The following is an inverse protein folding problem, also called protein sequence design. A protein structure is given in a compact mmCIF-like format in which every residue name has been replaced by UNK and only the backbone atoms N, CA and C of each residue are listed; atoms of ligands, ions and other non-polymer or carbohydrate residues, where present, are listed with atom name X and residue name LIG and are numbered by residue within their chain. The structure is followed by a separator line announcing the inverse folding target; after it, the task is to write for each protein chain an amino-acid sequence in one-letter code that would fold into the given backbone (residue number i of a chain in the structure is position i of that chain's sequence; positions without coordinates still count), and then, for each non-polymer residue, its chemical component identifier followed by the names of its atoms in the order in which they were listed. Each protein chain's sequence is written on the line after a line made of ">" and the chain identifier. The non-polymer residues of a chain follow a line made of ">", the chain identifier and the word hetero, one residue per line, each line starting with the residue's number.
data_IF_284685599350
#
_entry.id   IF_284685599350
#
_cell.length_a   1.000
_cell.length_b   1.000
_cell.length_c   1.000
_cell.angle_alpha   90.00
_cell.angle_beta   90.00
_cell.angle_gamma   90.00
#
_symmetry.space_group_name_H-M   'P 1'
#
loop_
_entity.id
_entity.type
_entity.pdbx_description
1 polymer ?
#
# COMPACT_ATOMS: atom_id res chain seq x y z
N UNK A 1 8.68 -7.52 16.46
CA UNK A 1 8.55 -8.01 15.48
C UNK A 1 9.19 -9.57 14.87
N UNK A 2 9.81 -9.47 13.80
CA UNK A 2 9.84 -11.25 13.25
C UNK A 2 11.47 -10.77 12.69
N UNK A 3 12.04 -11.69 12.87
CA UNK A 3 13.07 -12.40 12.13
C UNK A 3 13.13 -13.60 11.44
N UNK A 4 13.76 -13.23 10.14
CA UNK A 4 14.24 -14.81 9.59
C UNK A 4 15.08 -15.89 10.01
N UNK A 5 15.33 -16.98 10.31
CA UNK A 5 16.39 -17.42 10.80
C UNK A 5 16.41 -18.74 9.50
N UNK A 6 17.44 -19.24 9.47
CA UNK A 6 17.91 -20.41 8.61
C UNK A 6 18.65 -21.64 9.48
N UNK A 7 17.71 -22.68 9.43
CA UNK A 7 18.29 -23.97 10.48
C UNK A 7 18.57 -25.14 8.79
N UNK A 8 19.69 -25.47 9.68
CA UNK A 8 20.16 -27.08 8.64
C UNK A 8 19.32 -27.76 8.82
N UNK A 9 18.95 -28.49 7.68
CA UNK A 9 18.55 -29.56 7.38
C UNK A 9 19.59 -30.83 7.32
N UNK A 10 19.18 -31.66 8.18
CA UNK A 10 20.10 -32.78 8.48
C UNK A 10 21.38 -33.11 9.41
N UNK A 11 21.64 -31.86 9.92
CA UNK A 11 22.07 -31.49 11.16
C UNK A 11 21.78 -31.66 12.57
N UNK A 12 22.17 -32.55 13.29
CA UNK A 12 21.73 -32.28 14.96
C UNK A 12 21.97 -31.16 15.28
N UNK A 13 20.56 -30.63 15.87
CA UNK A 13 20.85 -28.86 16.21
C UNK A 13 21.48 -28.78 17.47
N UNK A 14 22.40 -28.06 17.43
CA UNK A 14 23.56 -27.80 18.73
C UNK A 14 24.81 -28.91 18.62
N UNK A 15 24.94 -29.17 17.63
CA UNK A 15 26.37 -29.59 17.42
C UNK A 15 27.34 -28.97 16.37
N UNK A 16 28.37 -28.79 16.61
CA UNK A 16 29.33 -28.41 15.81
C UNK A 16 29.14 -28.16 14.48
N UNK A 17 29.10 -29.55 13.85
CA UNK A 17 28.44 -29.53 12.61
C UNK A 17 26.80 -28.72 11.97
N UNK A 18 26.10 -28.36 12.89
CA UNK A 18 25.13 -27.23 12.59
C UNK A 18 25.56 -25.75 12.78
N UNK A 19 26.45 -25.89 13.71
CA UNK A 19 27.18 -24.12 13.99
C UNK A 19 27.77 -23.87 12.83
N UNK A 20 28.74 -24.95 12.27
CA UNK A 20 29.34 -24.18 10.75
C UNK A 20 28.40 -24.00 9.60
N UNK A 21 27.23 -25.17 9.41
CA UNK A 21 26.49 -24.97 8.43
C UNK A 21 25.65 -23.64 8.00
N UNK A 22 25.55 -23.38 9.57
CA UNK A 22 24.77 -21.65 9.69
C UNK A 22 25.90 -20.67 9.87
N UNK A 23 27.06 -20.74 9.93
CA UNK A 23 28.36 -20.05 9.25
C UNK A 23 28.42 -20.22 7.97
N UNK A 24 28.55 -20.95 7.17
CA UNK A 24 28.37 -21.38 6.19
C UNK A 24 27.66 -20.63 4.84
N UNK A 25 26.80 -20.57 5.45
CA UNK A 25 25.28 -19.71 4.77
C UNK A 25 25.27 -18.17 4.98
N UNK A 26 26.10 -17.61 6.27
CA UNK A 26 26.49 -15.75 6.40
C UNK A 26 27.40 -16.17 5.50
N UNK A 27 28.64 -16.55 5.32
CA UNK A 27 29.86 -16.56 4.34
C UNK A 27 29.54 -16.65 2.82
N UNK A 28 28.39 -17.29 2.28
CA UNK A 28 28.19 -17.10 0.82
C UNK A 28 27.24 -15.99 0.44
N UNK A 29 28.20 -15.04 -0.30
CA UNK A 29 27.41 -14.08 -1.13
C UNK A 29 26.00 -14.51 -2.06
N UNK A 30 26.37 -15.43 -2.97
CA UNK A 30 25.06 -15.79 -3.74
C UNK A 30 23.91 -16.90 -3.12
N UNK A 31 24.11 -17.26 -1.52
CA UNK A 31 23.03 -17.65 -1.35
C UNK A 31 21.76 -17.18 -0.52
N UNK A 32 22.06 -15.51 -0.52
CA UNK A 32 20.86 -15.02 0.06
C UNK A 32 19.47 -14.85 -0.64
N UNK A 33 19.72 -15.81 -2.13
CA UNK A 33 18.49 -15.52 -2.89
C UNK A 33 17.92 -16.83 -3.03
N UNK A 34 18.43 -18.08 -3.24
CA UNK A 34 18.86 -18.98 -3.43
C UNK A 34 17.74 -20.05 -3.10
N UNK A 35 16.99 -20.51 -3.50
CA UNK A 35 15.43 -21.62 -2.93
C UNK A 35 16.10 -22.75 -3.06
N UNK A 36 17.62 -22.88 -3.96
CA UNK A 36 18.54 -23.92 -3.99
C UNK A 36 19.53 -24.44 -2.75
N UNK A 37 19.36 -25.42 -2.57
CA UNK A 37 20.45 -25.90 -0.85
C UNK A 37 21.68 -25.71 -1.51
N UNK A 38 22.77 -24.87 -0.45
CA UNK A 38 24.30 -25.01 -0.61
C UNK A 38 24.41 -26.28 -0.31
N UNK A 39 25.54 -26.93 -0.94
CA UNK A 39 26.72 -27.94 -0.90
C UNK A 39 26.83 -28.20 0.83
N UNK A 40 27.25 -27.29 1.37
CA UNK A 40 27.78 -27.04 2.77
C UNK A 40 26.72 -27.52 3.94
N UNK A 41 25.42 -27.56 3.16
CA UNK A 41 24.23 -27.41 4.65
C UNK A 41 23.37 -28.39 4.58
N UNK A 42 23.38 -29.28 3.66
CA UNK A 42 22.38 -30.37 2.87
C UNK A 42 20.93 -29.82 3.00
N UNK A 43 21.15 -28.53 2.90
CA UNK A 43 19.69 -27.70 2.79
C UNK A 43 19.11 -27.02 3.54
N UNK A 44 18.85 -26.03 3.81
CA UNK A 44 18.16 -25.23 5.23
C UNK A 44 16.71 -24.58 5.33
N UNK A 45 16.24 -24.79 6.06
CA UNK A 45 14.84 -24.28 6.62
C UNK A 45 14.65 -22.96 6.80
N UNK A 46 13.68 -22.11 6.22
CA UNK A 46 13.38 -20.57 6.86
C UNK A 46 12.86 -20.54 8.14
N UNK A 47 12.49 -20.03 8.67
CA UNK A 47 11.73 -20.56 9.98
C UNK A 47 12.10 -19.01 10.69
N UNK A 48 10.62 -17.98 10.78
CA UNK A 48 10.66 -16.56 11.57
C UNK A 48 10.12 -17.10 12.88
N UNK A 49 10.81 -16.13 13.77
CA UNK A 49 11.02 -15.90 15.25
C UNK A 49 10.42 -14.76 15.55
N UNK A 50 9.68 -15.05 16.86
CA UNK A 50 9.66 -13.44 16.87
C UNK A 50 10.26 -12.97 18.48
N UNK A 51 10.94 -11.87 17.89
CA UNK A 51 11.81 -10.98 18.92
C UNK A 51 11.50 -9.57 19.11
N UNK A 52 12.06 -8.99 19.48
CA UNK A 52 12.45 -6.87 20.06
C UNK A 52 13.52 -6.60 19.21
N UNK A 53 12.84 -5.66 18.45
CA UNK A 53 13.91 -5.44 17.93
C UNK A 53 14.81 -4.67 19.01
N UNK A 54 16.40 -4.54 18.31
CA UNK A 54 17.38 -4.05 19.38
C UNK A 54 17.27 -2.68 19.20
N UNK A 55 17.39 -2.01 17.90
CA UNK A 55 17.17 -0.38 17.24
C UNK A 55 15.79 0.41 17.66
N UNK A 56 16.13 1.43 18.24
CA UNK A 56 14.57 2.02 18.28
C UNK A 56 14.40 2.96 16.81
N UNK A 57 13.21 2.12 16.34
CA UNK A 57 12.78 2.86 15.09
C UNK A 57 11.66 3.91 15.38
N UNK A 58 12.06 5.24 14.93
CA UNK A 58 10.92 6.37 14.82
C UNK A 58 10.62 6.67 13.44
N UNK A 59 9.31 6.75 13.52
CA UNK A 59 8.96 7.13 12.51
C UNK A 59 8.38 8.90 12.17
N UNK A 60 8.57 9.93 11.38
CA UNK A 60 7.99 11.24 11.63
C UNK A 60 7.27 11.06 10.03
N UNK A 61 6.31 12.47 10.02
CA UNK A 61 5.18 12.81 9.21
C UNK A 61 4.55 13.60 9.46
N UNK A 62 3.81 14.55 8.11
CA UNK A 62 3.60 15.66 8.23
C UNK A 62 2.03 15.17 6.67
N UNK A 63 1.03 16.23 6.80
CA UNK A 63 -0.22 16.45 6.19
C UNK A 63 -0.45 17.27 6.23
N UNK A 64 -0.77 18.08 4.94
CA UNK A 64 -1.51 19.21 4.52
C UNK A 64 -2.73 18.96 3.22
N UNK A 65 -3.85 19.45 3.93
CA UNK A 65 -4.63 19.88 3.24
C UNK A 65 -5.26 21.02 2.90
N UNK A 66 -6.01 21.51 1.92
CA UNK A 66 -6.50 22.88 1.12
C UNK A 66 -7.70 22.89 0.73
N UNK A 67 -8.79 22.70 1.38
CA UNK A 67 -10.25 22.97 0.28
C UNK A 67 -10.46 24.69 -0.10
N UNK A 68 -10.95 24.93 -1.42
CA UNK A 68 -11.11 26.32 -1.54
C UNK A 68 -12.74 26.00 -2.71
N UNK A 69 -13.66 26.93 -1.96
CA UNK A 69 -14.87 27.01 -2.75
C UNK A 69 -14.54 28.33 -3.66
N UNK A 70 -15.04 28.16 -4.99
CA UNK A 70 -14.92 28.92 -5.68
C UNK A 70 -16.42 29.54 -6.29
N UNK A 71 -16.12 30.71 -7.14
CA UNK A 71 -17.39 31.15 -7.76
C UNK A 71 -18.08 30.07 -7.95
N UNK A 72 -20.02 29.96 -8.13
CA UNK A 72 -20.71 29.05 -8.64
C UNK A 72 -20.54 27.72 -8.50
N UNK A 73 -20.24 27.65 -7.06
CA UNK A 73 -20.16 26.27 -6.26
C UNK A 73 -19.04 25.36 -6.97
N UNK A 74 -18.23 25.77 -7.28
CA UNK A 74 -16.63 24.94 -8.02
C UNK A 74 -16.33 24.97 -6.83
N UNK A 75 -15.69 23.61 -6.69
CA UNK A 75 -14.91 23.02 -5.42
C UNK A 75 -13.12 22.52 -5.92
N UNK A 76 -12.21 23.00 -5.59
CA UNK A 76 -11.11 22.94 -5.87
C UNK A 76 -10.06 21.82 -4.53
N UNK A 77 -9.88 20.92 -4.20
CA UNK A 77 -9.11 20.70 -3.14
C UNK A 77 -8.12 19.75 -3.22
N UNK A 78 -7.16 19.87 -1.78
CA UNK A 78 -5.73 19.33 -2.96
C UNK A 78 -5.02 18.95 -1.46
N UNK A 79 -4.91 17.55 -1.32
CA UNK A 79 -4.10 17.08 -0.25
C UNK A 79 -2.71 16.20 -0.13
N UNK A 80 -1.52 16.80 0.24
CA UNK A 80 -0.50 16.02 0.50
C UNK A 80 -0.10 14.99 2.01
N UNK A 81 0.12 14.29 1.97
CA UNK A 81 1.20 13.59 3.35
C UNK A 81 2.81 12.86 3.16
N UNK A 82 3.11 12.90 3.72
CA UNK A 82 4.68 12.48 4.12
C UNK A 82 5.16 11.87 4.85
N UNK A 83 5.60 10.47 5.06
CA UNK A 83 5.28 9.97 5.90
C UNK A 83 7.17 8.60 6.00
N UNK A 84 8.02 8.67 7.06
CA UNK A 84 9.50 8.26 6.30
C UNK A 84 9.84 7.81 8.14
N UNK A 85 10.00 6.67 7.98
CA UNK A 85 10.79 6.14 9.11
C UNK A 85 12.88 6.76 9.14
N UNK A 86 12.81 7.45 9.87
CA UNK A 86 13.91 7.52 10.25
C UNK A 86 15.24 6.55 10.37
N UNK A 87 16.40 6.87 9.20
CA UNK A 87 17.47 5.99 8.92
C UNK A 87 18.23 5.61 10.30
N UNK A 88 18.28 4.46 10.23
CA UNK A 88 18.86 3.65 11.04
C UNK A 88 20.67 3.59 10.88
N UNK A 89 21.60 4.00 11.46
CA UNK A 89 23.15 3.86 11.08
C UNK A 89 23.48 2.33 11.01
N UNK A 90 23.45 1.33 12.06
CA UNK A 90 23.56 -0.35 11.85
C UNK A 90 21.89 -0.55 12.20
N UNK A 91 21.32 -0.90 11.20
CA UNK A 91 20.08 -1.99 10.96
C UNK A 91 19.98 -3.07 11.62
N UNK A 92 19.35 -3.18 12.65
CA UNK A 92 19.25 -4.63 12.72
C UNK A 92 18.53 -5.34 12.07
N UNK A 93 18.52 -7.04 11.95
CA UNK A 93 17.93 -8.20 11.42
C UNK A 93 15.88 -7.77 11.77
N UNK A 94 15.61 -6.75 11.73
CA UNK A 94 14.16 -6.91 12.23
C UNK A 94 13.47 -6.07 11.25
N UNK A 95 12.65 -6.77 10.58
CA UNK A 95 11.54 -6.22 9.65
C UNK A 95 10.41 -5.46 9.70
N UNK A 96 10.48 -4.21 9.96
CA UNK A 96 9.76 -3.49 9.97
C UNK A 96 7.98 -3.29 9.74
N UNK A 97 7.78 -3.73 8.21
CA UNK A 97 7.05 -3.50 7.83
C UNK A 97 6.15 -2.30 7.61
N UNK A 98 7.04 -1.47 7.40
CA UNK A 98 6.66 -0.26 7.17
C UNK A 98 5.62 0.25 6.30
N UNK A 99 5.64 -0.63 5.01
CA UNK A 99 4.61 -1.20 4.27
C UNK A 99 4.14 0.69 3.53
N UNK A 100 4.47 1.74 4.05
CA UNK A 100 4.07 3.01 3.94
C UNK A 100 4.68 3.90 2.80
N UNK A 101 4.04 4.49 1.43
CA UNK A 101 4.70 5.48 1.00
C UNK A 101 5.34 6.75 1.27
N UNK A 102 6.27 7.29 0.47
CA UNK A 102 6.75 8.38 1.59
C UNK A 102 5.95 9.53 0.98
N UNK A 103 5.32 9.70 -0.01
CA UNK A 103 4.41 10.54 -0.36
C UNK A 103 3.04 10.06 -0.63
N UNK A 104 1.91 10.64 -0.23
CA UNK A 104 0.51 10.80 -0.80
C UNK A 104 -0.18 11.66 -1.11
N UNK A 105 -0.65 11.84 -2.29
CA UNK A 105 -1.33 13.11 -2.72
C UNK A 105 -2.59 12.75 -3.13
N UNK A 106 -4.11 13.77 -2.91
CA UNK A 106 -4.87 13.78 -3.82
C UNK A 106 -5.47 14.73 -4.41
N UNK A 107 -5.60 15.45 -4.94
CA UNK A 107 -6.35 16.50 -5.93
C UNK A 107 -8.03 16.22 -6.74
N UNK A 108 -8.56 17.04 -6.42
CA UNK A 108 -9.68 16.98 -6.34
C UNK A 108 -11.00 18.03 -7.13
N UNK A 109 -11.23 18.73 -8.11
CA UNK A 109 -12.11 19.42 -8.57
C UNK A 109 -13.15 18.90 -8.79
N UNK A 110 -14.51 19.82 -8.73
CA UNK A 110 -15.72 19.08 -8.87
C UNK A 110 -16.85 20.47 -8.85
N UNK A 111 -17.93 20.03 -8.94
CA UNK A 111 -19.12 21.39 -9.00
C UNK A 111 -20.46 20.39 -8.72
N UNK A 112 -21.32 21.12 -7.32
CA UNK A 112 -22.49 20.38 -7.13
C UNK A 112 -23.94 21.01 -7.57
N UNK A 113 -23.96 21.74 -8.80
CA UNK A 113 -24.76 22.09 -9.74
C UNK A 113 -24.19 22.28 -11.11
N UNK A 114 -23.42 22.06 -11.68
CA UNK A 114 -22.69 22.92 -12.94
C UNK A 114 -23.97 23.33 -13.93
N UNK A 115 -24.48 23.05 -13.97
CA UNK A 115 -26.25 22.84 -14.51
C UNK A 115 -27.37 22.55 -13.58
N UNK A 116 -28.49 23.44 -13.47
CA UNK A 116 -29.65 22.85 -12.67
C UNK A 116 -29.87 21.00 -12.71
N UNK A 117 -29.36 20.77 -11.39
CA UNK A 117 -29.40 19.45 -10.85
C UNK A 117 -28.28 18.57 -11.51
N UNK A 118 -27.15 18.98 -12.15
CA UNK A 118 -26.25 17.94 -12.98
C UNK A 118 -24.92 18.76 -11.77
N UNK A 119 -23.92 17.48 -10.80
CA UNK A 119 -22.84 18.21 -10.86
C UNK A 119 -21.76 16.73 -10.83
N UNK A 120 -20.72 17.38 -10.69
CA UNK A 120 -19.39 16.33 -11.11
C UNK A 120 -18.79 16.54 -10.02
N UNK A 121 -17.23 15.05 -9.79
CA UNK A 121 -16.62 15.52 -9.29
C UNK A 121 -15.48 14.73 -10.35
N UNK A 122 -14.12 14.66 -10.12
CA UNK A 122 -13.31 14.26 -10.66
C UNK A 122 -11.84 14.42 -9.23
N UNK A 123 -11.01 13.35 -9.00
CA UNK A 123 -10.57 13.17 -8.40
C UNK A 123 -9.13 12.47 -8.93
N UNK A 124 -8.19 12.87 -8.70
CA UNK A 124 -6.35 12.67 -9.23
C UNK A 124 -5.90 11.72 -7.67
N UNK A 125 -5.32 10.65 -7.40
CA UNK A 125 -4.63 10.19 -6.77
C UNK A 125 -3.21 9.76 -6.62
N UNK A 126 -2.18 10.46 -6.59
CA UNK A 126 -1.37 9.80 -6.16
C UNK A 126 -0.09 9.22 -5.04
N UNK A 127 0.19 8.41 -5.20
CA UNK A 127 1.40 7.62 -4.13
C UNK A 127 2.68 7.46 -5.01
N UNK A 128 3.84 7.26 -3.78
CA UNK A 128 4.90 6.71 -4.68
C UNK A 128 5.02 5.61 -4.03
N UNK A 129 6.05 4.95 -5.25
CA UNK A 129 6.77 3.15 -4.66
C UNK A 129 6.73 3.27 -3.69
N UNK A 130 6.61 2.16 -3.08
CA UNK A 130 7.32 1.93 -1.89
C UNK A 130 7.78 0.02 -1.75
N UNK A 131 8.15 -0.08 -0.38
CA UNK A 131 8.52 -1.74 -0.26
C UNK A 131 7.54 -1.89 0.56
N UNK A 132 7.06 -3.19 -0.04
CA UNK A 132 6.35 -3.99 0.63
C UNK A 132 7.32 -5.25 1.49
N UNK A 133 6.74 -5.21 2.80
CA UNK A 133 7.34 -6.79 3.64
C UNK A 133 6.75 -7.05 4.15
N UNK A 134 6.88 -8.51 4.41
CA UNK A 134 5.53 -9.37 5.00
C UNK A 134 6.16 -10.47 5.43
N UNK A 135 5.41 -11.29 6.54
CA UNK A 135 5.97 -12.83 6.53
C UNK A 135 5.80 -14.05 5.31
N UNK A 136 5.01 -13.07 3.96
CA UNK A 136 4.74 -14.27 3.11
C UNK A 136 5.71 -13.83 2.13
N UNK A 137 5.72 -12.54 1.57
CA UNK A 137 6.63 -11.81 0.87
C UNK A 137 7.06 -10.63 0.82
N UNK A 138 8.13 -10.25 0.07
CA UNK A 138 8.83 -9.13 0.57
C UNK A 138 8.74 -8.91 -1.43
N UNK A 139 8.38 -7.41 -1.59
CA UNK A 139 8.29 -6.87 -2.96
C UNK A 139 8.20 -5.36 -2.75
N UNK A 140 8.53 -4.88 -4.42
CA UNK A 140 8.13 -3.34 -4.68
C UNK A 140 6.75 -2.95 -4.77
N UNK A 141 5.85 -2.62 -4.30
CA UNK A 141 4.85 -1.60 -4.78
C UNK A 141 5.06 -0.41 -5.57
N UNK A 142 4.75 -0.58 -6.87
CA UNK A 142 4.75 0.44 -7.82
C UNK A 142 4.08 1.94 -7.55
N UNK A 143 4.57 3.11 -7.97
CA UNK A 143 3.69 3.88 -7.94
C UNK A 143 2.13 4.05 -8.12
N UNK A 144 1.31 4.63 -8.18
CA UNK A 144 -0.01 4.84 -8.37
C UNK A 144 -0.21 6.21 -8.85
N UNK A 145 -1.12 6.13 -9.97
CA UNK A 145 -1.78 7.14 -10.57
C UNK A 145 -2.93 6.93 -10.86
N UNK A 146 -4.05 7.46 -10.30
CA UNK A 146 -5.40 7.06 -10.72
C UNK A 146 -6.15 8.26 -10.65
N UNK A 147 -7.32 7.95 -11.66
CA UNK A 147 -8.17 9.16 -11.72
C UNK A 147 -9.55 8.25 -11.30
N UNK A 148 -10.54 8.87 -10.37
CA UNK A 148 -11.25 8.94 -10.42
C UNK A 148 -12.80 10.01 -10.55
N UNK A 149 -13.92 9.47 -11.09
CA UNK A 149 -14.93 10.26 -12.03
C UNK A 149 -16.10 10.01 -11.26
N UNK A 150 -16.91 10.59 -10.90
CA UNK A 150 -18.61 10.81 -10.90
C UNK A 150 -19.02 12.13 -11.36
N UNK A 151 -20.20 11.22 -11.98
CA UNK A 151 -21.70 12.27 -12.19
C UNK A 151 -22.70 11.77 -11.43
N UNK A 152 -23.33 13.14 -10.75
CA UNK A 152 -24.28 12.96 -10.25
C UNK A 152 -25.91 13.90 -10.44
N UNK A 153 -27.17 13.47 -11.08
CA UNK A 153 -27.88 13.89 -11.41
C UNK A 153 -29.21 13.81 -10.14
N UNK A 154 -29.64 14.76 -9.76
CA UNK A 154 -30.81 15.01 -8.99
C UNK A 154 -31.98 15.20 -10.25
N UNK A 155 -33.15 14.29 -9.98
CA UNK A 155 -34.33 14.63 -10.33
C UNK A 155 -35.36 14.43 -9.32
N UNK A 156 -36.02 16.18 -9.07
CA UNK A 156 -36.85 16.41 -8.21
C UNK A 156 -38.09 16.21 -7.95
N UNK A 157 -38.35 15.54 -9.76
CA UNK A 157 -40.09 15.01 -9.18
C UNK A 157 -40.19 13.99 -9.34
N UNK A 158 -38.90 13.14 -8.97
CA UNK A 158 -38.71 11.73 -8.16
C UNK A 158 -38.30 11.70 -6.57
N UNK A 159 -37.79 12.37 -6.17
CA UNK A 159 -37.14 12.84 -5.34
C UNK A 159 -35.94 11.83 -5.44
N UNK A 160 -35.38 11.77 -6.83
CA UNK A 160 -34.90 10.91 -6.75
C UNK A 160 -32.95 11.27 -7.23
N UNK A 161 -32.04 10.99 -6.90
CA UNK A 161 -30.32 11.26 -7.48
C UNK A 161 -30.06 9.95 -7.69
N UNK A 162 -29.50 9.97 -8.98
CA UNK A 162 -28.63 8.78 -9.46
C UNK A 162 -27.02 9.45 -9.25
N UNK A 163 -26.56 8.51 -9.40
CA UNK A 163 -24.78 8.76 -9.55
C UNK A 163 -24.26 8.03 -10.56
N UNK A 164 -23.35 8.69 -11.18
CA UNK A 164 -22.72 7.27 -11.99
C UNK A 164 -21.24 7.95 -11.95
N UNK A 165 -20.50 6.93 -11.16
CA UNK A 165 -19.15 7.11 -11.09
C UNK A 165 -18.30 5.78 -11.16
N UNK A 166 -16.84 5.99 -10.90
CA UNK A 166 -16.10 4.94 -11.26
C UNK A 166 -14.66 5.24 -10.25
N UNK A 167 -13.50 4.12 -9.65
CA UNK A 167 -12.56 4.99 -9.57
C UNK A 167 -11.59 4.12 -10.41
N UNK A 168 -10.30 4.62 -10.51
CA UNK A 168 -9.56 4.14 -11.31
C UNK A 168 -10.14 4.51 -12.93
N UNK A 169 -10.42 5.09 -13.58
CA UNK A 169 -11.43 5.23 -14.50
C UNK A 169 -10.71 5.02 -15.88
N UNK A 170 -9.20 5.09 -15.85
CA UNK A 170 -8.24 5.09 -16.95
C UNK A 170 -7.74 3.03 -16.99
N UNK A 171 -8.15 2.35 -15.74
CA UNK A 171 -7.99 1.10 -15.75
C UNK A 171 -6.38 0.84 -15.82
N UNK A 172 -6.06 1.57 -15.03
CA UNK A 172 -4.26 1.24 -14.66
C UNK A 172 -4.25 -0.12 -14.09
N UNK A 173 -4.68 -1.26 -13.98
CA UNK A 173 -3.71 -2.43 -13.29
C UNK A 173 -2.89 -2.58 -13.15
N UNK A 174 -2.78 -2.67 -11.11
CA UNK A 174 -1.80 -2.46 -10.02
C UNK A 174 -2.09 -3.19 -9.17
N UNK A 175 -0.70 -4.10 -8.20
CA UNK A 175 -1.49 -4.37 -7.06
C UNK A 175 -0.79 -3.00 -5.69
N UNK A 176 -2.03 -3.56 -5.14
CA UNK A 176 -1.11 -2.14 -3.81
C UNK A 176 -0.45 -3.00 -2.55
N UNK A 177 -0.17 -4.14 -1.96
CA UNK A 177 0.50 -4.78 -1.69
C UNK A 177 1.36 -5.83 -2.81
N UNK A 178 2.88 -6.92 -1.91
CA UNK A 178 3.18 -7.74 -2.65
C UNK A 178 2.16 -8.70 -2.29
N UNK A 179 2.04 -10.07 -3.34
CA UNK A 179 1.56 -10.96 -2.91
C UNK A 179 -0.14 -11.10 -2.88
N UNK A 180 -0.63 -9.55 -3.54
CA UNK A 180 -1.83 -9.51 -3.39
C UNK A 180 -2.19 -9.34 -4.88
N UNK A 181 -4.01 -9.56 -5.07
CA UNK A 181 -4.40 -9.38 -6.52
C UNK A 181 -4.03 -8.35 -7.34
N UNK A 182 -4.05 -8.24 -8.33
CA UNK A 182 -4.31 -7.32 -8.98
C UNK A 182 -5.13 -5.95 -9.20
N UNK A 183 -5.87 -5.45 -9.09
CA UNK A 183 -7.26 -4.49 -8.75
C UNK A 183 -6.93 -3.63 -10.28
N UNK A 184 -8.29 -3.59 -10.55
CA UNK A 184 -8.14 -1.89 -11.40
C UNK A 184 -9.56 -1.43 -11.29
N UNK A 185 -10.34 -0.51 -12.90
CA UNK A 185 -11.65 0.24 -12.69
C UNK A 185 -12.10 -0.52 -11.99
N UNK A 186 -12.98 -0.06 -11.21
CA UNK A 186 -14.65 0.11 -10.65
C UNK A 186 -15.44 1.05 -10.86
N UNK A 187 -16.06 0.26 -11.58
CA UNK A 187 -17.64 1.35 -12.16
C UNK A 187 -18.66 0.92 -11.43
N UNK A 188 -19.55 2.10 -11.09
CA UNK A 188 -20.82 2.16 -10.40
C UNK A 188 -22.27 2.89 -10.64
N UNK A 189 -23.19 2.42 -10.85
CA UNK A 189 -24.51 3.35 -10.69
C UNK A 189 -25.01 3.42 -9.02
N UNK A 190 -25.87 3.99 -8.46
CA UNK A 190 -26.13 4.44 -7.15
C UNK A 190 -27.21 5.27 -7.62
N UNK A 191 -28.72 4.83 -7.36
CA UNK A 191 -29.42 5.52 -7.46
C UNK A 191 -30.26 5.70 -5.73
N UNK A 192 -30.54 6.78 -5.49
CA UNK A 192 -30.91 7.47 -3.76
C UNK A 192 -32.38 8.09 -3.72
N UNK A 193 -33.15 7.25 -3.72
CA UNK A 193 -34.53 7.81 -3.37
C UNK A 193 -35.30 8.27 -1.93
N UNK A 194 -35.22 9.49 -2.09
CA UNK A 194 -35.51 10.32 -0.59
C UNK A 194 -37.03 10.77 -0.35
N UNK A 195 -37.80 10.12 1.16
CA UNK A 195 -39.07 10.53 1.21
C UNK A 195 -39.70 9.22 1.22
N UNK A 196 -38.97 8.16 0.77
CA UNK A 196 -39.87 6.80 0.51
C UNK A 196 -41.23 6.61 1.86
N UNK A 197 -40.68 6.51 2.91
CA UNK A 197 -41.51 6.16 4.34
C UNK A 197 -42.21 7.50 4.92
N UNK A 198 -42.40 8.97 4.08
CA UNK A 198 -43.60 9.75 4.50
C UNK A 198 -44.46 10.10 3.89
#
# INVERSE_FOLDING_TARGET
>A
GQVQVYVPIGETIGSNAAAIAMVDRNRDAQAANATAGTVASKGQERYRVYTNAKNKYTTYGSSLGVTWNLYKTYTLSGNASYNKIKNIANPDLFITGFNTPNWTTNLSFGNRAVIRNLGFNVVWKWQNSFLWESPLVTGKVAAINNVDAQITLRVPVYKATIKFGGTDILNNRKFQYAGGPTIGALYYVAITLDGLFN
#
